data_IF_347162531736
#
_entry.id   IF_347162531736
#
_cell.length_a   1.000
_cell.length_b   1.000
_cell.length_c   1.000
_cell.angle_alpha   90.00
_cell.angle_beta   90.00
_cell.angle_gamma   90.00
#
_symmetry.space_group_name_H-M   'P 1'
#
loop_
_entity.id
_entity.type
_entity.pdbx_description
1 polymer ?
#
# COMPACT_ATOMS: atom_id res chain seq x y z
N UNK A 1 -66.41 -31.18 11.60
CA UNK A 1 -65.58 -31.06 10.24
C UNK A 1 -66.68 -29.96 9.42
N UNK A 2 -65.80 -28.98 8.88
CA UNK A 2 -64.02 -28.43 8.61
C UNK A 2 -63.96 -27.75 9.25
N UNK A 3 -62.48 -27.46 9.83
CA UNK A 3 -61.19 -27.39 9.04
C UNK A 3 -61.26 -26.44 8.11
N UNK A 4 -60.67 -24.88 8.83
CA UNK A 4 -59.61 -23.52 8.01
C UNK A 4 -58.61 -23.48 8.73
N UNK A 5 -57.34 -24.25 8.65
CA UNK A 5 -56.68 -24.24 8.14
C UNK A 5 -56.02 -22.84 7.49
N UNK A 6 -55.40 -22.25 8.22
CA UNK A 6 -54.11 -21.24 7.38
C UNK A 6 -53.96 -20.55 6.58
N UNK A 7 -54.09 -19.03 6.93
CA UNK A 7 -53.45 -18.07 6.27
C UNK A 7 -53.02 -17.03 6.85
N UNK A 8 -51.41 -17.82 6.82
CA UNK A 8 -50.69 -17.01 5.33
C UNK A 8 -49.97 -15.55 6.78
N UNK A 9 -49.47 -15.39 7.32
CA UNK A 9 -48.08 -14.83 7.32
C UNK A 9 -47.32 -14.57 6.39
N UNK A 10 -47.15 -13.86 5.46
CA UNK A 10 -45.97 -13.20 4.60
C UNK A 10 -45.69 -12.03 4.75
N UNK A 11 -44.84 -11.04 5.19
CA UNK A 11 -44.38 -9.78 4.32
C UNK A 11 -43.31 -9.38 5.44
N UNK A 12 -42.01 -10.21 6.12
CA UNK A 12 -41.14 -9.47 6.45
C UNK A 12 -39.87 -10.47 6.08
N UNK A 13 -39.04 -10.58 5.05
CA UNK A 13 -38.15 -11.43 4.77
C UNK A 13 -38.01 -11.22 3.17
N UNK A 14 -37.59 -9.90 2.89
CA UNK A 14 -37.12 -10.04 1.31
C UNK A 14 -36.02 -8.79 1.33
N UNK A 15 -35.06 -8.26 2.27
CA UNK A 15 -33.76 -7.21 2.02
C UNK A 15 -33.01 -7.82 2.19
N UNK A 16 -32.56 -9.02 1.87
CA UNK A 16 -31.04 -9.80 2.14
C UNK A 16 -29.96 -10.08 1.17
N UNK A 17 -30.45 -9.65 0.04
CA UNK A 17 -29.91 -9.85 -1.19
C UNK A 17 -29.42 -8.64 -2.40
N UNK A 18 -29.04 -7.61 -1.79
CA UNK A 18 -28.73 -6.61 -2.94
C UNK A 18 -26.93 -6.02 -2.35
N UNK A 19 -26.62 -6.61 -1.53
CA UNK A 19 -24.76 -6.59 -0.88
C UNK A 19 -24.46 -6.97 -1.65
N UNK A 20 -24.60 -8.01 -2.99
CA UNK A 20 -23.33 -8.77 -3.58
C UNK A 20 -22.65 -8.57 -4.98
N UNK A 21 -23.77 -7.59 -5.26
CA UNK A 21 -22.63 -7.21 -6.69
C UNK A 21 -22.06 -5.65 -6.66
N UNK A 22 -21.81 -5.39 -5.35
CA UNK A 22 -21.01 -4.12 -5.74
C UNK A 22 -19.33 -4.65 -5.94
N UNK A 23 -18.62 -4.17 -6.86
CA UNK A 23 -17.87 -4.10 -7.49
C UNK A 23 -16.72 -3.44 -6.70
N UNK A 24 -15.65 -4.43 -5.94
CA UNK A 24 -14.79 -3.86 -4.71
C UNK A 24 -14.18 -2.53 -5.10
N UNK A 25 -14.26 -1.44 -4.20
CA UNK A 25 -13.79 -0.20 -5.09
C UNK A 25 -12.09 -0.12 -5.05
N UNK A 26 -11.47 0.80 -5.87
CA UNK A 26 -10.00 0.83 -6.42
C UNK A 26 -9.16 0.56 -5.03
N UNK A 27 -9.46 1.13 -3.81
CA UNK A 27 -8.78 1.01 -2.64
C UNK A 27 -9.16 -0.24 -1.93
N UNK A 28 -10.24 -0.47 -2.04
CA UNK A 28 -10.38 -2.11 -1.39
C UNK A 28 -9.34 -3.01 -2.28
N UNK A 29 -9.37 -3.07 -3.87
CA UNK A 29 -8.61 -3.56 -4.26
C UNK A 29 -7.06 -3.31 -4.02
N UNK A 30 -6.71 -2.59 -3.95
CA UNK A 30 -5.27 -2.23 -3.52
C UNK A 30 -4.62 -3.08 -1.96
N UNK A 31 -5.98 -2.93 -1.09
CA UNK A 31 -5.29 -3.72 0.08
C UNK A 31 -5.33 -4.63 0.28
N UNK A 32 -6.21 -5.46 -0.83
CA UNK A 32 -6.65 -7.33 -0.95
C UNK A 32 -5.29 -7.87 -1.69
N UNK A 33 -4.94 -7.13 -2.99
CA UNK A 33 -4.57 -7.56 -3.52
C UNK A 33 -2.49 -6.95 -4.10
N UNK A 34 -2.46 -5.90 -3.24
CA UNK A 34 -1.36 -5.38 -3.58
C UNK A 34 -0.40 -6.07 -2.49
N UNK A 35 1.00 -6.56 -2.18
CA UNK A 35 1.39 -6.69 -0.80
C UNK A 35 1.73 -5.58 0.19
N UNK A 36 1.60 -4.59 0.52
CA UNK A 36 1.57 -3.54 1.53
C UNK A 36 2.51 -3.74 2.99
N UNK A 37 2.05 -5.06 3.14
CA UNK A 37 2.92 -4.95 4.38
C UNK A 37 4.19 -5.81 4.45
N UNK A 38 4.28 -6.40 3.32
CA UNK A 38 5.61 -6.82 3.25
C UNK A 38 6.32 -5.96 2.49
N UNK A 39 5.67 -5.16 1.41
CA UNK A 39 6.82 -4.00 0.81
C UNK A 39 7.40 -3.47 2.27
N UNK A 40 6.40 -2.65 2.58
CA UNK A 40 6.69 -2.11 4.39
C UNK A 40 7.82 -2.95 5.03
N UNK A 41 7.52 -3.99 5.18
CA UNK A 41 8.14 -4.60 5.88
C UNK A 41 9.75 -4.44 5.70
N UNK A 42 9.65 -4.97 4.42
CA UNK A 42 11.13 -4.80 3.58
C UNK A 42 11.44 -3.59 3.61
N UNK A 43 11.13 -2.49 3.31
CA UNK A 43 11.39 -1.40 3.39
C UNK A 43 12.01 -0.78 4.65
N UNK A 44 11.46 -0.95 5.84
CA UNK A 44 11.87 -0.91 7.20
C UNK A 44 13.08 -1.32 7.58
N UNK A 45 13.18 -2.69 7.18
CA UNK A 45 14.38 -3.68 7.25
C UNK A 45 15.95 -2.84 6.38
N UNK A 46 15.20 -3.08 5.21
CA UNK A 46 16.42 -2.34 4.15
C UNK A 46 16.88 -0.77 5.01
N UNK A 47 16.36 0.43 5.10
CA UNK A 47 16.54 1.62 5.70
C UNK A 47 17.72 1.51 6.97
N UNK A 48 16.82 0.23 8.09
CA UNK A 48 17.35 0.23 9.31
C UNK A 48 18.52 -0.34 9.19
N UNK A 49 19.08 -1.56 7.96
CA UNK A 49 20.38 -2.01 7.75
C UNK A 49 21.23 -0.58 6.77
N UNK A 50 20.76 0.21 6.35
CA UNK A 50 21.56 1.19 6.20
C UNK A 50 22.34 2.81 7.29
N UNK A 51 21.15 2.85 7.96
CA UNK A 51 21.30 3.53 9.36
C UNK A 51 22.05 2.81 10.33
N UNK A 52 22.27 1.50 10.09
CA UNK A 52 22.87 0.88 11.31
C UNK A 52 24.93 1.18 10.93
N UNK A 53 24.95 2.00 9.69
CA UNK A 53 26.11 1.94 9.46
C UNK A 53 26.49 3.51 9.90
N UNK A 54 25.40 3.87 10.02
CA UNK A 54 26.19 5.77 10.32
C UNK A 54 25.51 5.90 12.28
N UNK A 55 24.79 4.73 12.83
CA UNK A 55 24.80 4.65 14.31
C UNK A 55 25.13 3.62 14.24
N UNK A 56 26.06 3.65 14.40
CA UNK A 56 26.64 1.70 14.89
C UNK A 56 26.42 1.16 16.47
N UNK A 57 26.27 2.30 17.25
CA UNK A 57 25.54 1.89 18.90
C UNK A 57 24.58 1.06 19.15
N UNK A 58 23.36 1.99 18.11
CA UNK A 58 22.13 1.27 18.20
C UNK A 58 21.49 -0.61 17.71
N UNK A 59 21.06 -0.94 18.13
CA UNK A 59 20.84 -1.92 17.46
C UNK A 59 19.70 -1.85 16.76
N UNK A 60 19.74 -3.17 15.16
CA UNK A 60 18.68 -3.22 14.31
C UNK A 60 17.53 -2.71 14.68
N UNK A 61 17.11 -3.53 15.74
CA UNK A 61 15.54 -3.98 16.17
C UNK A 61 15.54 -2.21 16.76
N UNK A 62 15.79 -1.53 17.26
CA UNK A 62 16.07 -0.12 17.40
C UNK A 62 15.43 0.99 16.71
N UNK A 63 16.37 1.00 15.72
CA UNK A 63 16.49 1.74 14.52
C UNK A 63 15.05 1.27 13.50
N UNK A 64 14.89 0.22 13.54
CA UNK A 64 13.44 -0.34 12.79
C UNK A 64 12.57 0.26 13.65
N UNK A 65 12.53 0.01 14.92
CA UNK A 65 11.46 0.50 15.85
C UNK A 65 10.95 2.38 15.65
N UNK A 66 12.44 2.73 15.71
CA UNK A 66 11.64 4.51 15.49
C UNK A 66 11.66 4.89 13.96
N UNK A 67 11.94 3.77 13.08
CA UNK A 67 11.37 4.00 11.39
C UNK A 67 10.17 3.74 11.47
N UNK A 68 9.45 2.67 12.08
CA UNK A 68 8.30 2.64 12.44
C UNK A 68 7.40 3.52 12.75
N UNK A 69 7.61 4.47 13.85
CA UNK A 69 7.34 5.35 14.18
C UNK A 69 7.24 6.84 13.37
N UNK A 70 7.69 6.88 12.58
CA UNK A 70 8.19 8.13 12.14
C UNK A 70 7.53 7.79 10.18
N UNK A 71 7.69 7.00 9.52
CA UNK A 71 7.44 6.14 8.42
C UNK A 71 6.32 4.92 8.54
N UNK A 72 4.97 5.07 8.83
CA UNK A 72 4.13 4.56 8.93
C UNK A 72 3.78 3.76 7.29
N UNK A 73 3.12 2.59 8.23
CA UNK A 73 2.17 1.65 7.24
C UNK A 73 1.14 2.45 6.38
N UNK A 74 0.44 3.41 7.06
CA UNK A 74 -0.84 4.27 6.68
C UNK A 74 -0.27 5.27 5.62
N UNK A 75 1.04 5.37 5.93
CA UNK A 75 1.66 6.73 5.18
C UNK A 75 1.86 5.86 3.51
N UNK A 76 2.46 4.88 3.83
CA UNK A 76 2.27 3.83 2.20
C UNK A 76 0.94 3.58 1.75
N UNK A 77 0.01 3.29 2.66
CA UNK A 77 -1.06 3.13 1.87
C UNK A 77 -2.29 4.19 1.31
N UNK A 78 -1.50 5.53 1.70
CA UNK A 78 -2.55 6.44 1.16
C UNK A 78 -1.11 6.88 -0.07
N UNK A 79 -0.30 6.41 0.11
CA UNK A 79 0.83 6.68 -1.36
C UNK A 79 0.92 5.82 -2.38
N UNK A 80 0.22 4.55 -1.91
CA UNK A 80 -0.36 3.49 -3.13
C UNK A 80 -1.94 3.90 -3.54
N UNK A 81 -2.62 4.17 -2.56
CA UNK A 81 -4.27 5.02 -2.91
C UNK A 81 -4.00 5.88 -4.00
N UNK A 82 -3.16 6.78 -4.08
CA UNK A 82 -2.72 8.19 -4.86
C UNK A 82 -2.38 8.04 -6.09
N UNK A 83 -1.11 6.30 -6.35
CA UNK A 83 -0.40 5.99 -7.27
C UNK A 83 -1.05 5.88 -8.38
N UNK A 84 -2.21 4.41 -7.66
CA UNK A 84 -3.13 3.40 -8.37
C UNK A 84 -4.31 3.78 -8.42
N UNK A 85 -4.51 5.40 -8.27
CA UNK A 85 -6.12 5.62 -8.42
C UNK A 85 -6.36 5.91 -9.96
N UNK A 86 -8.08 5.81 -9.86
CA UNK A 86 -8.14 5.39 -11.66
C UNK A 86 -8.05 7.10 -12.18
N UNK A 87 -7.64 7.73 -11.71
CA UNK A 87 -6.57 9.38 -12.46
C UNK A 87 -5.46 8.84 -12.87
N UNK A 88 -4.80 7.81 -12.41
CA UNK A 88 -3.37 7.57 -12.65
C UNK A 88 -3.39 6.52 -13.71
N UNK A 89 -4.49 5.27 -13.36
CA UNK A 89 -5.01 4.07 -14.14
C UNK A 89 -5.82 3.57 -14.53
N UNK A 90 -6.47 3.47 -15.46
CA UNK A 90 -7.83 2.58 -16.30
C UNK A 90 -7.71 1.14 -15.20
N UNK A 91 -9.12 0.45 -14.70
CA UNK A 91 -9.27 -0.55 -14.19
C UNK A 91 -8.16 -1.60 -15.16
N UNK A 92 -8.20 -1.71 -16.36
CA UNK A 92 -7.62 -2.04 -17.25
C UNK A 92 -6.42 -2.48 -16.91
N UNK A 93 -5.82 -1.59 -17.03
CA UNK A 93 -3.95 -1.27 -16.39
C UNK A 93 -3.71 -1.86 -15.50
N UNK A 94 -4.81 -1.42 -14.25
CA UNK A 94 -4.61 -1.82 -12.98
C UNK A 94 -4.32 -3.35 -12.71
N UNK A 95 -5.34 -3.57 -13.29
CA UNK A 95 -5.82 -5.09 -13.21
C UNK A 95 -4.62 -6.40 -13.62
N UNK A 96 -3.60 -5.52 -14.63
CA UNK A 96 -2.34 -5.73 -15.65
C UNK A 96 -1.16 -5.29 -14.24
N UNK A 97 -1.11 -4.70 -14.05
CA UNK A 97 -0.27 -4.10 -12.85
C UNK A 97 -0.67 -5.24 -11.37
N UNK A 98 -1.84 -5.73 -11.26
CA UNK A 98 -2.21 -6.49 -9.96
C UNK A 98 -1.65 -7.82 -10.45
N UNK A 99 -2.09 -8.59 -11.67
CA UNK A 99 -1.89 -9.40 -12.13
C UNK A 99 -0.17 -9.93 -12.24
N UNK A 100 0.81 -9.02 -12.50
CA UNK A 100 2.29 -9.12 -12.58
C UNK A 100 2.65 -8.64 -11.57
N UNK A 101 2.15 -7.93 -10.35
CA UNK A 101 2.61 -7.91 -8.68
C UNK A 101 2.45 -9.34 -7.95
N UNK A 102 1.67 -9.88 -8.69
CA UNK A 102 1.27 -11.54 -7.90
C UNK A 102 1.97 -12.84 -8.86
N UNK A 103 2.44 -12.26 -9.82
CA UNK A 103 2.62 -13.88 -10.28
C UNK A 103 4.37 -12.99 -11.28
N UNK A 104 5.07 -13.33 -10.60
CA UNK A 104 6.70 -13.28 -11.74
C UNK A 104 6.79 -13.53 -12.88
N UNK A 105 5.96 -15.06 -13.27
CA UNK A 105 6.19 -15.18 -14.48
C UNK A 105 5.29 -14.02 -15.62
N UNK A 106 4.32 -13.67 -15.23
CA UNK A 106 3.30 -13.20 -15.90
C UNK A 106 4.16 -11.66 -15.81
N UNK A 107 4.87 -10.99 -14.42
CA UNK A 107 5.66 -9.77 -14.89
C UNK A 107 6.70 -9.68 -15.30
N UNK A 108 7.24 -10.82 -16.04
CA UNK A 108 8.46 -11.02 -17.14
C UNK A 108 7.66 -11.54 -18.39
N UNK A 109 6.52 -11.66 -18.38
CA UNK A 109 5.70 -11.96 -19.90
C UNK A 109 5.38 -10.37 -20.09
N UNK A 110 5.25 -9.76 -19.05
CA UNK A 110 4.51 -8.29 -19.79
C UNK A 110 5.99 -7.38 -20.08
N UNK A 111 7.09 -7.35 -19.15
CA UNK A 111 8.01 -6.41 -19.86
C UNK A 111 8.68 -6.62 -21.14
N UNK A 112 8.39 -7.38 -21.96
CA UNK A 112 8.63 -7.67 -23.14
C UNK A 112 7.10 -7.09 -24.53
N UNK A 113 6.67 -6.85 -23.62
CA UNK A 113 5.47 -6.52 -24.63
C UNK A 113 5.15 -4.44 -24.78
N UNK A 114 4.70 -4.34 -26.06
CA UNK A 114 4.24 -2.93 -25.81
C UNK A 114 3.71 -1.95 -24.80
N UNK A 115 2.52 -3.01 -24.30
CA UNK A 115 1.89 -2.80 -23.23
C UNK A 115 2.53 -2.42 -22.06
N UNK A 116 3.39 -3.61 -21.83
CA UNK A 116 3.87 -3.83 -20.17
C UNK A 116 5.09 -2.53 -20.61
N UNK A 117 5.55 -2.33 -21.82
CA UNK A 117 6.86 -1.02 -21.59
C UNK A 117 6.31 0.26 -21.66
N UNK A 118 4.80 0.61 -22.00
CA UNK A 118 3.89 1.65 -21.64
C UNK A 118 3.85 2.09 -20.06
N UNK A 119 3.18 0.90 -20.39
CA UNK A 119 3.11 0.55 -18.19
C UNK A 119 4.10 0.73 -17.03
N UNK A 120 4.91 0.13 -17.65
CA UNK A 120 6.60 0.68 -16.93
C UNK A 120 6.86 2.31 -17.08
N UNK A 121 6.59 3.00 -18.01
CA UNK A 121 7.06 4.06 -18.22
C UNK A 121 6.25 5.17 -17.33
N UNK A 122 4.67 4.88 -17.88
CA UNK A 122 4.25 5.21 -17.16
C UNK A 122 3.83 5.61 -15.27
N UNK A 123 4.52 4.08 -15.05
CA UNK A 123 4.69 3.95 -13.57
C UNK A 123 5.97 4.96 -12.99
N UNK A 124 7.12 4.95 -13.86
CA UNK A 124 8.31 5.44 -13.89
C UNK A 124 8.30 6.93 -14.02
N UNK A 125 7.23 7.77 -15.24
CA UNK A 125 6.79 8.99 -15.01
C UNK A 125 6.31 9.40 -13.61
N UNK A 126 4.96 8.83 -13.52
CA UNK A 126 4.54 8.84 -11.89
C UNK A 126 5.62 8.97 -10.63
N UNK A 127 6.10 8.36 -10.46
CA UNK A 127 7.01 8.31 -9.47
C UNK A 127 7.99 9.03 -9.55
N UNK A 128 8.37 9.80 -10.97
CA UNK A 128 9.76 11.17 -11.41
C UNK A 128 8.93 12.34 -10.88
N UNK A 129 7.41 12.26 -11.27
CA UNK A 129 6.28 13.76 -10.52
C UNK A 129 6.44 13.38 -9.27
N UNK A 130 5.91 12.51 -8.47
CA UNK A 130 5.94 12.66 -6.99
C UNK A 130 7.13 12.90 -6.36
N UNK A 131 8.50 12.28 -6.59
CA UNK A 131 9.37 12.49 -6.59
C UNK A 131 10.34 14.30 -6.66
N UNK A 132 9.37 14.84 -7.73
CA UNK A 132 9.65 16.22 -7.40
C UNK A 132 8.48 17.18 -6.90
N UNK A 133 7.57 16.43 -6.56
CA UNK A 133 6.69 17.22 -5.54
C UNK A 133 7.23 17.93 -4.38
N UNK A 134 6.93 19.47 -4.36
CA UNK A 134 8.13 19.76 -3.05
C UNK A 134 7.33 19.54 -1.72
N UNK A 135 5.99 19.56 -1.72
CA UNK A 135 5.28 19.10 -0.60
C UNK A 135 5.78 17.62 -0.11
N UNK A 136 5.75 16.22 -1.13
CA UNK A 136 6.31 15.44 -0.71
C UNK A 136 7.39 14.99 -0.14
N UNK A 137 8.49 15.96 -1.11
CA UNK A 137 9.60 16.10 -0.81
C UNK A 137 9.86 16.88 0.98
N UNK A 138 8.86 18.13 0.90
CA UNK A 138 9.23 18.41 2.41
C UNK A 138 8.73 17.50 3.67
N UNK A 139 7.95 16.50 3.50
CA UNK A 139 7.24 15.54 4.38
C UNK A 139 8.56 14.48 4.47
N UNK A 140 8.83 14.14 3.45
CA UNK A 140 9.89 12.70 3.41
C UNK A 140 11.13 13.25 4.02
N UNK A 141 11.70 14.36 3.96
CA UNK A 141 13.18 15.20 4.57
C UNK A 141 12.27 15.72 6.14
N UNK A 142 10.93 15.76 6.33
CA UNK A 142 10.75 16.13 7.49
C UNK A 142 10.67 15.03 8.45
N UNK A 143 10.26 13.40 7.91
CA UNK A 143 10.04 12.22 8.20
C UNK A 143 11.55 11.87 8.70
N UNK A 144 12.60 11.97 7.76
CA UNK A 144 14.06 11.49 7.80
C UNK A 144 14.56 11.95 9.14
N UNK A 145 14.29 13.57 9.11
CA UNK A 145 14.81 14.04 9.93
C UNK A 145 14.46 13.95 11.67
N UNK A 146 13.30 13.13 11.80
CA UNK A 146 12.47 12.92 13.31
C UNK A 146 13.10 11.89 13.74
N UNK A 147 13.53 10.75 12.26
CA UNK A 147 14.13 9.08 12.34
C UNK A 147 15.88 9.68 12.79
N UNK A 148 16.37 10.78 12.02
CA UNK A 148 17.69 11.22 12.62
C UNK A 148 17.97 11.76 14.14
N UNK A 149 17.32 12.47 14.34
CA UNK A 149 17.24 13.48 15.58
C UNK A 149 16.81 12.39 16.57
N UNK A 150 16.12 11.32 16.75
CA UNK A 150 15.89 10.66 17.84
C UNK A 150 16.34 9.47 18.19
N UNK A 151 17.33 8.67 17.07
CA UNK A 151 18.31 7.91 16.82
C UNK A 151 19.60 8.48 17.48
N UNK A 152 19.90 9.85 17.06
CA UNK A 152 21.09 10.13 17.92
C UNK A 152 20.51 11.10 19.39
N UNK A 153 19.27 11.08 19.57
CA UNK A 153 19.23 11.15 21.13
C UNK A 153 19.74 10.00 21.58
N UNK A 154 19.13 8.40 21.05
CA UNK A 154 19.22 7.51 22.03
C UNK A 154 20.63 7.41 21.94
N UNK A 155 21.82 7.37 20.94
CA UNK A 155 22.97 7.68 21.34
C UNK A 155 23.90 7.95 21.91
N UNK A 156 23.19 9.30 22.50
CA UNK A 156 23.63 10.35 23.13
C UNK A 156 23.34 9.54 24.87
N UNK A 157 21.67 9.18 24.71
CA UNK A 157 21.23 8.91 26.10
C UNK A 157 22.24 7.16 26.76
N UNK A 158 22.75 6.27 26.04
CA UNK A 158 23.46 5.16 26.08
C UNK A 158 24.88 5.46 26.44
N UNK A 159 25.37 6.88 26.07
CA UNK A 159 26.75 7.03 26.37
C UNK A 159 27.08 7.44 27.60
#
# INVERSE_FOLDING_TARGET
MPRLQKLMLPLLLTAALTACDQKPSREEQILAQLPLQDAYTHNIERMAALLGRTHPQLSQATIQGVLRKHLTVEDQRQDLFRLYSEKNFSDAEFATIVEATQDPAKARALEDTEAGKRLSEKLTALMRESARDAKVQALAQQRMQQVEDELDALENAGS
#
